data_IF_955763653712
#
_entry.id   IF_955763653712
#
_cell.length_a   1.000
_cell.length_b   1.000
_cell.length_c   1.000
_cell.angle_alpha   90.00
_cell.angle_beta   90.00
_cell.angle_gamma   90.00
#
_symmetry.space_group_name_H-M   'P 1'
#
loop_
_entity.id
_entity.type
_entity.pdbx_description
1 polymer ?
#
# COMPACT_ATOMS: atom_id res chain seq x y z
N UNK A 1 1.49 19.10 4.94
CA UNK A 1 1.66 18.25 4.04
C UNK A 1 0.86 16.74 4.64
N UNK A 2 0.25 15.49 3.93
CA UNK A 2 -0.19 14.23 4.41
C UNK A 2 1.23 13.58 4.47
N UNK A 3 1.13 12.31 5.53
CA UNK A 3 2.19 12.14 5.21
C UNK A 3 2.11 10.60 4.26
N UNK A 4 3.01 10.17 3.84
CA UNK A 4 3.42 9.30 3.00
C UNK A 4 4.06 7.97 3.62
N UNK A 5 3.40 6.97 3.45
CA UNK A 5 4.13 5.75 3.61
C UNK A 5 4.47 4.61 2.65
N UNK A 6 5.68 4.26 2.03
CA UNK A 6 6.71 3.97 2.25
C UNK A 6 7.37 5.78 2.59
N UNK A 7 8.55 6.21 3.26
CA UNK A 7 8.59 7.71 3.27
C UNK A 7 9.81 7.62 2.19
N UNK A 8 9.26 8.00 0.56
CA UNK A 8 9.88 7.42 -0.31
C UNK A 8 9.86 9.00 -1.24
N UNK A 9 10.91 9.43 -2.02
CA UNK A 9 11.03 10.88 -2.73
C UNK A 9 9.72 10.26 -3.31
N UNK A 10 8.60 11.78 -3.79
CA UNK A 10 7.82 11.19 -4.89
C UNK A 10 8.36 11.11 -6.48
N UNK A 11 9.69 11.65 -6.90
CA UNK A 11 9.94 11.67 -7.94
C UNK A 11 10.09 10.40 -8.31
N UNK A 12 10.80 9.32 -7.48
CA UNK A 12 10.88 8.12 -7.47
C UNK A 12 9.85 7.08 -7.49
N UNK A 13 8.64 7.42 -7.42
CA UNK A 13 7.21 6.54 -7.23
C UNK A 13 7.11 6.35 -9.19
N UNK A 14 7.27 4.74 -9.46
CA UNK A 14 6.53 4.51 -10.86
C UNK A 14 5.53 3.97 -10.46
N UNK A 15 4.66 3.59 -11.90
CA UNK A 15 4.49 4.32 -12.72
C UNK A 15 4.12 5.80 -11.98
N UNK A 16 4.13 6.78 -13.57
CA UNK A 16 4.21 8.22 -13.49
C UNK A 16 2.64 8.64 -12.95
N UNK A 17 1.27 7.50 -13.58
CA UNK A 17 0.61 7.44 -12.95
C UNK A 17 -0.01 7.76 -11.78
N UNK A 18 0.90 6.73 -10.73
CA UNK A 18 0.54 6.60 -9.41
C UNK A 18 1.45 8.17 -8.54
N UNK A 19 2.60 8.31 -9.00
CA UNK A 19 3.71 9.85 -8.94
C UNK A 19 2.72 10.91 -8.54
N UNK A 20 1.79 11.20 -10.15
CA UNK A 20 1.19 12.40 -10.28
C UNK A 20 -0.25 12.25 -8.95
N UNK A 21 -0.65 11.49 -8.71
CA UNK A 21 -1.55 10.99 -7.99
C UNK A 21 -1.03 11.07 -6.22
N UNK A 22 -0.01 10.98 -6.22
CA UNK A 22 0.98 10.79 -4.73
C UNK A 22 1.33 12.25 -4.62
N UNK A 23 1.55 13.17 -5.29
CA UNK A 23 1.85 14.56 -5.10
C UNK A 23 1.15 15.20 -5.01
N UNK A 24 -0.15 15.03 -5.77
CA UNK A 24 -1.36 15.66 -5.34
C UNK A 24 -1.76 15.16 -3.67
N UNK A 25 -2.50 13.84 -3.61
CA UNK A 25 -2.36 13.59 -2.29
C UNK A 25 -1.69 14.03 -1.14
N UNK A 26 -0.18 14.39 -1.61
CA UNK A 26 1.00 14.60 -0.76
C UNK A 26 0.76 16.23 -0.26
N UNK A 27 0.50 17.27 -1.07
CA UNK A 27 0.64 18.39 -1.56
C UNK A 27 -0.93 18.97 -0.34
N UNK A 28 -2.22 18.68 -1.10
CA UNK A 28 -3.30 18.96 -0.69
C UNK A 28 -4.00 18.57 0.36
N UNK A 29 -3.51 16.95 0.90
CA UNK A 29 -4.23 16.89 1.89
C UNK A 29 -3.62 17.33 3.41
N UNK A 30 -4.49 17.15 4.54
CA UNK A 30 -4.15 17.94 5.83
C UNK A 30 -2.99 16.82 6.42
N UNK A 31 -2.43 17.13 7.73
CA UNK A 31 -0.99 16.88 7.80
C UNK A 31 -1.51 15.43 8.89
N UNK A 32 -2.50 15.53 9.43
CA UNK A 32 -3.17 14.07 10.28
C UNK A 32 -3.52 12.93 9.18
N UNK A 33 -3.44 13.09 7.88
CA UNK A 33 -3.46 12.07 6.96
C UNK A 33 -2.47 11.39 6.98
N UNK A 34 -2.54 9.95 6.57
CA UNK A 34 -1.69 8.92 6.23
C UNK A 34 -1.93 8.75 4.76
N UNK A 35 -1.22 8.19 3.99
CA UNK A 35 -1.57 8.03 2.84
C UNK A 35 -0.17 6.82 2.48
N UNK A 36 -0.92 5.41 2.65
CA UNK A 36 0.11 4.24 2.31
C UNK A 36 -0.11 3.68 0.94
N UNK A 37 1.17 3.91 0.18
CA UNK A 37 1.65 4.01 -1.19
C UNK A 37 2.39 2.25 -1.55
N UNK A 38 1.62 1.47 -2.56
CA UNK A 38 2.08 0.30 -2.65
C UNK A 38 1.60 -0.72 -1.59
N UNK A 39 0.58 -0.72 -1.07
CA UNK A 39 0.80 -1.02 0.14
C UNK A 39 -0.02 -2.93 -0.10
N UNK A 40 0.95 -4.01 -0.01
CA UNK A 40 0.74 -5.31 -0.23
C UNK A 40 -0.56 -5.94 0.86
N UNK A 41 -1.12 -6.89 -0.03
CA UNK A 41 -2.01 -7.84 1.34
C UNK A 41 -1.98 -9.04 0.72
N UNK A 42 -2.47 -9.91 1.99
CA UNK A 42 -2.14 -11.59 1.83
C UNK A 42 -3.41 -11.56 2.68
N UNK A 43 -4.69 -12.71 1.88
CA UNK A 43 -5.39 -13.17 2.91
C UNK A 43 -5.49 -14.98 2.33
N UNK A 44 -5.68 -15.43 3.41
CA UNK A 44 -5.97 -16.84 3.46
C UNK A 44 -7.71 -17.16 3.88
N UNK A 45 -8.44 -17.81 2.71
CA UNK A 45 -9.65 -18.72 2.97
C UNK A 45 -9.37 -20.17 2.98
N UNK A 46 -10.06 -20.88 4.30
CA UNK A 46 -10.00 -22.04 4.41
C UNK A 46 -11.24 -22.73 4.21
N UNK A 47 -11.52 -23.23 2.88
CA UNK A 47 -12.92 -24.28 2.04
C UNK A 47 -12.95 -25.31 3.05
N UNK A 48 -14.13 -25.47 3.51
CA UNK A 48 -14.70 -26.74 4.45
C UNK A 48 -14.15 -27.92 3.09
N UNK A 49 -13.81 -28.84 3.74
CA UNK A 49 -13.83 -30.11 2.97
C UNK A 49 -12.55 -30.92 3.49
N UNK A 50 -12.66 -32.80 3.05
CA UNK A 50 -11.69 -33.45 3.92
C UNK A 50 -10.82 -33.91 3.34
N UNK A 51 -9.49 -33.65 3.15
CA UNK A 51 -9.08 -32.65 3.89
C UNK A 51 -9.58 -30.91 3.49
N UNK A 52 -9.06 -30.23 4.81
CA UNK A 52 -9.74 -28.54 4.39
C UNK A 52 -8.68 -27.97 3.44
N UNK A 53 -9.19 -27.21 2.12
CA UNK A 53 -8.07 -26.76 1.37
C UNK A 53 -7.87 -25.44 1.75
N UNK A 54 -6.95 -24.35 1.74
CA UNK A 54 -6.64 -23.35 2.01
C UNK A 54 -6.20 -22.66 0.93
N UNK A 55 -7.13 -21.51 -0.03
CA UNK A 55 -6.03 -21.10 -0.94
C UNK A 55 -5.92 -19.55 -0.17
N UNK A 56 -4.60 -19.28 -0.96
CA UNK A 56 -3.99 -17.91 -0.73
C UNK A 56 -4.47 -16.67 -1.88
N UNK A 57 -4.91 -15.62 -1.06
CA UNK A 57 -5.03 -14.64 -1.95
C UNK A 57 -4.00 -13.25 -1.87
N UNK A 58 -3.25 -12.70 -3.32
CA UNK A 58 -2.58 -11.38 -2.67
C UNK A 58 -3.01 -10.68 -3.23
N UNK A 59 -2.90 -9.64 -3.47
CA UNK A 59 -2.87 -8.11 -4.13
C UNK A 59 -2.14 -7.39 -3.73
N UNK A 60 -1.89 -5.88 -4.19
CA UNK A 60 -1.23 -4.41 -3.91
C UNK A 60 -2.43 -3.73 -4.14
N UNK A 61 -2.13 -2.35 -3.27
CA UNK A 61 -3.57 -1.75 -3.43
C UNK A 61 -2.15 0.03 -3.74
N UNK A 62 -2.76 0.73 -4.55
CA UNK A 62 -1.72 1.85 -5.21
C UNK A 62 -1.59 2.82 -3.86
N UNK A 63 -3.03 2.74 -3.39
CA UNK A 63 -3.36 3.92 -2.13
C UNK A 63 -4.00 3.48 -0.95
N UNK A 64 -4.07 3.24 0.02
CA UNK A 64 -4.45 3.38 1.34
C UNK A 64 -4.32 4.86 1.75
N UNK A 65 -5.82 6.00 1.61
CA UNK A 65 -6.08 7.04 2.45
C UNK A 65 -6.45 6.82 3.71
N UNK A 66 -6.23 6.91 4.87
CA UNK A 66 -6.24 7.36 6.21
C UNK A 66 -6.44 9.06 6.58
N UNK A 67 -7.51 8.99 6.13
CA UNK A 67 -8.16 10.35 6.65
C UNK A 67 -9.22 10.42 8.10
N UNK A 68 -9.12 10.87 9.12
CA UNK A 68 -8.70 11.22 10.41
C UNK A 68 -10.64 11.33 10.25
N UNK A 69 -10.95 12.60 9.52
CA UNK A 69 -12.07 13.08 9.95
C UNK A 69 -13.17 12.36 8.93
N UNK A 70 -12.59 11.71 7.88
CA UNK A 70 -13.78 11.14 6.87
C UNK A 70 -13.72 10.05 7.19
N UNK A 71 -12.68 9.01 7.16
CA UNK A 71 -12.43 7.63 7.02
C UNK A 71 -10.83 7.54 6.67
N UNK A 72 -11.07 5.69 6.09
CA UNK A 72 -10.16 5.11 4.97
C UNK A 72 -11.31 5.21 4.00
N UNK A 73 -9.71 4.94 2.41
CA UNK A 73 -10.31 5.01 1.29
C UNK A 73 -9.30 4.24 0.56
N UNK A 74 -9.58 2.93 -0.20
CA UNK A 74 -8.58 2.34 -0.91
C UNK A 74 -8.90 2.89 -2.76
N UNK A 75 -7.73 3.72 -2.77
CA UNK A 75 -7.54 4.11 -4.78
C UNK A 75 -7.15 3.17 -5.31
N UNK A 76 -7.42 2.87 -5.96
CA UNK A 76 -6.78 2.22 -7.70
C UNK A 76 -6.54 3.44 -8.77
N UNK A 77 -5.27 3.35 -9.54
CA UNK A 77 -4.90 4.17 -10.07
C UNK A 77 -4.50 3.21 -11.08
N UNK A 78 -5.28 4.09 -12.49
CA UNK A 78 -4.84 3.88 -13.92
C UNK A 78 -4.26 5.04 -14.73
N UNK A 79 -3.37 4.67 -15.41
CA UNK A 79 -2.41 5.73 -16.59
C UNK A 79 -3.09 5.27 -17.86
N UNK A 80 -2.22 6.21 -18.79
CA UNK A 80 -2.68 5.78 -20.00
C UNK A 80 -4.16 6.54 -20.40
N UNK A 81 -4.19 6.05 -22.10
CA UNK A 81 -5.93 6.48 -22.11
C UNK A 81 -6.53 5.07 -21.98
N UNK A 82 -7.31 4.90 -20.99
CA UNK A 82 -8.49 4.06 -20.69
C UNK A 82 -9.33 4.03 -21.53
N UNK A 83 -9.93 2.83 -21.77
CA UNK A 83 -11.35 2.38 -22.94
C UNK A 83 -11.58 0.70 -22.39
N UNK A 84 -13.25 1.16 -22.37
CA UNK A 84 -13.90 0.31 -22.05
C UNK A 84 -15.09 -0.49 -23.15
N UNK A 85 -14.68 -1.67 -23.72
CA UNK A 85 -15.24 -1.76 -24.76
C UNK A 85 -16.41 -2.81 -24.39
N UNK A 86 -17.93 -2.24 -24.71
CA UNK A 86 -18.93 -2.86 -24.53
C UNK A 86 -19.08 -4.23 -24.69
N UNK A 87 -18.85 -4.50 -26.15
CA UNK A 87 -19.23 -5.87 -26.86
C UNK A 87 -18.59 -6.84 -26.04
N UNK A 88 -16.91 -6.64 -25.51
CA UNK A 88 -15.86 -7.41 -25.23
C UNK A 88 -16.16 -7.60 -23.58
N UNK A 89 -16.71 -6.54 -23.13
CA UNK A 89 -16.79 -6.55 -21.87
C UNK A 89 -15.79 -6.39 -20.85
N UNK A 90 -14.83 -5.62 -21.80
CA UNK A 90 -13.19 -5.47 -21.19
C UNK A 90 -12.98 -4.28 -21.04
N UNK A 91 -11.58 -4.59 -20.32
CA UNK A 91 -11.00 -3.25 -20.10
C UNK A 91 -9.60 -2.85 -20.75
N UNK A 92 -9.55 -1.76 -21.50
CA UNK A 92 -8.08 -1.53 -22.25
C UNK A 92 -7.67 -0.60 -21.71
N UNK A 93 -6.03 -0.57 -21.86
CA UNK A 93 -4.95 0.28 -22.00
C UNK A 93 -4.25 0.66 -22.97
N UNK A 94 -4.38 2.00 -23.33
CA UNK A 94 -3.34 2.34 -24.12
C UNK A 94 -2.13 3.33 -23.90
N UNK A 95 -0.94 2.90 -24.42
CA UNK A 95 0.02 3.50 -23.96
C UNK A 95 0.51 4.89 -24.68
N UNK A 96 1.51 5.71 -24.20
CA UNK A 96 2.28 7.08 -25.11
C UNK A 96 2.83 6.10 -26.43
N UNK A 97 3.18 4.62 -26.63
CA UNK A 97 3.48 4.35 -27.88
C UNK A 97 2.71 4.01 -28.59
N UNK A 98 1.11 3.90 -28.50
CA UNK A 98 -0.09 3.66 -29.15
C UNK A 98 -0.13 2.36 -28.89
N UNK A 99 0.60 1.34 -28.44
CA UNK A 99 0.28 -0.08 -27.64
C UNK A 99 -0.91 -0.34 -26.82
N UNK A 100 -2.26 -0.77 -27.25
CA UNK A 100 -3.15 -1.43 -26.44
C UNK A 100 -3.29 -2.78 -25.81
N UNK A 101 -3.00 -2.96 -24.23
CA UNK A 101 -2.98 -3.98 -23.61
C UNK A 101 -4.78 -4.17 -22.78
N UNK A 102 -4.58 -5.19 -23.04
CA UNK A 102 -6.45 -5.33 -21.84
C UNK A 102 -5.56 -5.77 -20.88
N UNK A 103 -6.46 -4.86 -19.78
CA UNK A 103 -6.63 -4.79 -18.31
C UNK A 103 -7.30 -5.48 -16.99
N UNK A 104 -7.04 -5.72 -16.33
CA UNK A 104 -8.05 -5.81 -14.86
C UNK A 104 -8.98 -4.83 -15.40
N UNK A 105 -10.53 -5.20 -14.79
CA UNK A 105 -11.29 -4.10 -14.32
C UNK A 105 -10.76 -3.58 -12.82
N UNK A 106 -10.49 -2.28 -13.60
CA UNK A 106 -9.98 -1.24 -11.64
C UNK A 106 -11.18 -1.44 -11.16
N UNK A 107 -12.52 -1.46 -10.98
CA UNK A 107 -13.59 -1.09 -10.46
C UNK A 107 -13.62 -2.47 -9.41
N UNK A 108 -13.45 -3.64 -10.02
CA UNK A 108 -13.10 -4.82 -9.35
C UNK A 108 -11.85 -5.17 -8.50
N UNK A 109 -10.80 -4.54 -9.28
CA UNK A 109 -9.57 -4.60 -8.24
C UNK A 109 -10.02 -3.27 -7.23
N UNK A 110 -10.32 -2.41 -7.06
CA UNK A 110 -10.49 -1.74 -5.76
C UNK A 110 -11.28 -2.00 -4.88
N UNK A 111 -12.66 -2.50 -5.47
CA UNK A 111 -13.49 -3.21 -4.31
C UNK A 111 -12.85 -4.20 -3.64
N UNK A 112 -11.96 -5.25 -4.25
CA UNK A 112 -11.31 -6.64 -4.09
C UNK A 112 -10.60 -6.04 -3.20
N UNK A 113 -9.72 -5.05 -3.06
CA UNK A 113 -8.50 -4.58 -2.15
C UNK A 113 -9.29 -3.94 -1.20
N UNK A 114 -10.24 -2.95 -0.89
CA UNK A 114 -10.92 -2.61 0.27
C UNK A 114 -11.40 -3.74 0.91
N UNK A 115 -12.29 -4.68 0.34
CA UNK A 115 -12.44 -5.56 1.12
C UNK A 115 -11.61 -6.67 2.38
N UNK A 116 -10.22 -6.89 1.43
CA UNK A 116 -9.14 -7.51 2.23
C UNK A 116 -8.42 -6.66 2.87
N UNK A 117 -8.50 -5.23 3.20
CA UNK A 117 -8.09 -4.19 4.15
C UNK A 117 -10.06 -4.78 5.24
N UNK A 118 -10.80 -4.78 4.75
CA UNK A 118 -12.04 -4.47 5.45
C UNK A 118 -11.76 -6.26 6.83
N UNK A 119 -11.24 -7.34 5.81
CA UNK A 119 -11.26 -8.27 6.37
C UNK A 119 -10.18 -8.11 7.54
N UNK A 120 -9.06 -8.07 7.14
CA UNK A 120 -7.56 -7.28 7.83
C UNK A 120 -8.17 -6.53 8.94
N UNK A 121 -8.90 -5.70 9.10
CA UNK A 121 -9.82 -4.73 10.26
C UNK A 121 -10.42 -5.80 11.29
N UNK A 122 -11.02 -6.42 10.56
CA UNK A 122 -12.17 -7.53 11.40
C UNK A 122 -11.46 -8.44 12.18
N UNK A 123 -10.41 -8.71 11.55
CA UNK A 123 -9.44 -10.38 12.05
C UNK A 123 -9.13 -9.65 13.19
N UNK A 124 -8.43 -8.75 13.52
CA UNK A 124 -7.46 -8.14 14.19
C UNK A 124 -8.21 -7.63 15.23
N UNK A 125 -9.02 -6.71 15.65
CA UNK A 125 -9.47 -5.59 16.10
C UNK A 125 -10.85 -4.93 16.36
N UNK A 126 -11.68 -4.98 15.07
CA UNK A 126 -13.36 -4.97 15.11
C UNK A 126 -13.96 -6.27 15.05
N UNK A 127 -15.00 -6.09 15.67
CA UNK A 127 -16.02 -6.92 15.32
C UNK A 127 -16.53 -7.09 14.04
N UNK A 128 -17.00 -8.42 12.94
CA UNK A 128 -17.11 -8.28 11.51
C UNK A 128 -18.68 -7.08 11.11
N UNK A 129 -19.04 -6.82 11.63
CA UNK A 129 -20.35 -5.71 12.12
C UNK A 129 -20.36 -4.69 12.32
N UNK A 130 -19.13 -4.21 12.59
CA UNK A 130 -18.90 -2.77 13.56
C UNK A 130 -17.63 -2.00 13.21
N UNK A 131 -16.88 -1.73 11.85
CA UNK A 131 -16.00 -0.86 11.67
C UNK A 131 -17.07 0.49 12.11
N UNK A 132 -16.45 1.59 12.83
CA UNK A 132 -17.16 2.45 13.43
C UNK A 132 -17.13 4.08 12.50
N UNK A 133 -16.06 3.61 11.30
CA UNK A 133 -15.81 4.64 10.51
C UNK A 133 -16.17 4.68 8.71
N UNK A 134 -16.54 5.82 8.19
CA UNK A 134 -16.56 5.35 6.81
C UNK A 134 -15.52 4.69 6.19
N UNK A 135 -15.62 3.84 5.38
CA UNK A 135 -14.23 2.93 3.88
C UNK A 135 -14.80 2.75 3.13
N UNK A 136 -13.91 2.91 1.86
CA UNK A 136 -14.91 2.47 0.36
C UNK A 136 -13.43 2.73 -0.25
N UNK A 137 -14.01 2.77 -1.49
CA UNK A 137 -12.95 2.56 -2.66
C UNK A 137 -13.09 4.02 -3.67
N UNK A 138 -12.38 4.11 -5.01
CA UNK A 138 -12.88 4.96 -5.68
C UNK A 138 -11.15 4.67 -6.90
N UNK A 139 -11.41 4.73 -8.34
CA UNK A 139 -10.64 4.62 -9.23
C UNK A 139 -9.81 5.84 -9.90
N UNK A 140 -8.93 5.71 -9.82
CA UNK A 140 -8.48 7.13 -10.55
C UNK A 140 -7.58 6.85 -11.72
N UNK A 141 -8.38 7.73 -12.85
CA UNK A 141 -8.02 7.66 -14.35
C UNK A 141 -6.77 9.28 -14.70
N UNK A 142 -5.65 8.72 -13.69
CA UNK A 142 -4.73 10.27 -14.12
C UNK A 142 -4.50 10.70 -15.28
N UNK A 143 -4.06 9.65 -16.12
CA UNK A 143 -4.10 10.00 -17.68
C UNK A 143 -5.17 10.56 -18.63
N UNK A 144 -6.31 10.81 -18.05
CA UNK A 144 -7.40 10.58 -18.94
C UNK A 144 -8.37 11.10 -18.55
N UNK A 145 -9.24 12.20 -19.31
CA UNK A 145 -10.80 12.53 -19.17
C UNK A 145 -11.71 11.77 -19.18
N UNK A 146 -12.81 11.33 -18.22
CA UNK A 146 -14.07 10.56 -17.81
C UNK A 146 -14.71 11.47 -18.88
N UNK A 147 -15.61 10.95 -20.09
CA UNK A 147 -16.66 10.98 -20.58
C UNK A 147 -18.00 9.87 -20.89
N UNK A 148 -18.81 10.34 -20.83
CA UNK A 148 -19.79 9.54 -21.25
C UNK A 148 -20.46 8.75 -20.29
N UNK A 149 -21.38 7.09 -20.33
CA UNK A 149 -21.54 6.27 -19.48
C UNK A 149 -20.97 5.75 -18.53
N UNK A 150 -21.13 5.26 -17.29
CA UNK A 150 -20.26 4.00 -16.97
C UNK A 150 -20.85 2.55 -16.82
N UNK A 151 -19.59 2.09 -17.00
CA UNK A 151 -19.22 0.64 -17.19
C UNK A 151 -20.04 -0.09 -16.28
N UNK A 152 -21.00 -1.18 -16.37
CA UNK A 152 -21.87 -1.93 -15.54
C UNK A 152 -20.71 -2.49 -13.80
N UNK A 153 -21.12 -2.52 -12.78
CA UNK A 153 -20.41 -2.54 -11.35
C UNK A 153 -20.02 -1.42 -11.19
N UNK A 154 -19.88 -0.15 -12.08
CA UNK A 154 -19.28 1.08 -11.71
C UNK A 154 -20.12 2.42 -11.70
N UNK A 155 -19.83 3.55 -10.44
CA UNK A 155 -20.72 4.82 -10.69
C UNK A 155 -19.62 5.97 -10.90
N UNK A 156 -20.62 6.92 -11.05
CA UNK A 156 -19.83 8.06 -11.54
C UNK A 156 -18.99 8.83 -10.33
N UNK A 157 -19.44 8.84 -8.72
CA UNK A 157 -19.34 9.03 -7.63
C UNK A 157 -17.90 9.10 -7.24
N UNK A 158 -17.97 7.44 -7.98
CA UNK A 158 -16.17 6.92 -7.62
C UNK A 158 -15.08 7.37 -8.56
N UNK A 159 -15.32 8.14 -9.24
CA UNK A 159 -14.44 7.96 -10.49
C UNK A 159 -13.68 9.14 -10.22
N UNK A 160 -12.69 9.27 -10.25
CA UNK A 160 -11.62 10.38 -10.40
C UNK A 160 -11.00 10.13 -11.68
N UNK A 161 -10.52 11.75 -12.15
CA UNK A 161 -9.73 11.65 -13.63
C UNK A 161 -9.00 12.94 -13.35
N UNK A 162 -8.15 12.93 -14.46
CA UNK A 162 -7.09 14.28 -14.59
C UNK A 162 -7.34 15.91 -13.64
N UNK A 163 -8.32 15.85 -14.21
CA UNK A 163 -9.12 17.23 -13.51
C UNK A 163 -9.68 16.90 -12.30
N UNK A 164 -9.53 16.06 -11.85
CA UNK A 164 -9.81 15.75 -9.91
C UNK A 164 -8.47 16.33 -9.25
N UNK A 165 -7.34 15.65 -10.22
CA UNK A 165 -6.05 15.90 -9.06
C UNK A 165 -5.89 17.49 -8.77
N UNK A 166 -6.05 18.74 -9.57
CA UNK A 166 -5.73 20.08 -9.08
C UNK A 166 -6.68 20.01 -7.82
N UNK A 167 -7.34 19.40 -7.41
CA UNK A 167 -8.80 19.63 -6.14
C UNK A 167 -8.89 18.44 -5.72
N UNK A 168 -8.57 17.61 -5.22
CA UNK A 168 -8.32 16.36 -4.92
C UNK A 168 -8.81 16.25 -3.77
N UNK A 169 -8.44 16.95 -2.88
CA UNK A 169 -9.08 17.22 -1.67
C UNK A 169 -10.55 17.27 -1.64
N UNK A 170 -11.25 18.03 -2.07
CA UNK A 170 -12.36 17.87 -2.38
C UNK A 170 -13.19 16.77 -3.23
N UNK A 171 -12.49 16.32 -3.78
CA UNK A 171 -12.84 15.17 -4.35
C UNK A 171 -13.34 14.09 -3.72
N UNK A 172 -12.24 14.01 -2.99
CA UNK A 172 -12.01 12.99 -2.12
C UNK A 172 -13.00 12.44 -0.79
N UNK A 173 -13.26 14.17 -0.41
CA UNK A 173 -14.34 14.60 0.44
C UNK A 173 -15.57 14.08 -0.09
N UNK A 174 -15.86 14.03 -1.45
CA UNK A 174 -17.22 14.41 -2.32
C UNK A 174 -17.16 12.44 -2.28
N UNK A 175 -16.04 11.55 -2.11
CA UNK A 175 -16.10 10.15 -2.19
C UNK A 175 -16.60 9.87 -1.03
N UNK A 176 -15.85 10.34 -0.03
CA UNK A 176 -16.34 9.88 1.54
C UNK A 176 -17.56 9.75 1.86
N UNK A 177 -17.88 11.22 1.61
CA UNK A 177 -20.17 11.69 1.38
C UNK A 177 -20.62 10.41 0.90
N UNK A 178 -20.39 10.30 -0.05
CA UNK A 178 -20.90 8.94 -1.49
C UNK A 178 -21.28 7.62 -0.62
N UNK A 179 -19.59 7.38 0.49
CA UNK A 179 -19.45 6.20 1.07
C UNK A 179 -20.01 5.87 2.45
N UNK A 180 -20.58 7.20 2.99
CA UNK A 180 -21.15 7.38 4.10
C UNK A 180 -22.55 7.37 4.15
N UNK A 181 -23.17 5.90 4.51
CA UNK A 181 -24.46 5.47 4.14
C UNK A 181 -25.37 5.52 4.92
N UNK A 182 -24.31 5.81 6.29
CA UNK A 182 -25.06 4.91 7.89
C UNK A 182 -25.00 6.37 8.96
N UNK A 183 -26.07 6.62 9.59
CA UNK A 183 -26.07 7.70 10.17
C UNK A 183 -24.97 7.49 11.64
N UNK A 184 -24.34 6.19 12.00
CA UNK A 184 -23.70 5.56 13.14
C UNK A 184 -22.56 5.78 12.57
N UNK A 185 -21.86 6.62 11.50
CA UNK A 185 -20.33 6.02 11.10
C UNK A 185 -19.73 7.67 11.57
N UNK A 186 -18.66 7.62 12.22
CA UNK A 186 -17.98 8.93 12.86
C UNK A 186 -16.96 8.62 12.43
N UNK A 187 -16.34 9.79 12.50
CA UNK A 187 -14.64 10.31 12.34
C UNK A 187 -14.08 8.94 13.12
N UNK A 188 -12.55 8.68 12.85
CA UNK A 188 -11.82 7.84 13.74
C UNK A 188 -10.91 8.97 14.73
N UNK A 189 -11.22 7.94 15.39
CA UNK A 189 -10.94 8.54 17.12
C UNK A 189 -9.39 8.15 17.03
N UNK A 190 -8.24 9.12 17.93
CA UNK A 190 -6.98 8.35 18.32
C UNK A 190 -6.90 7.28 18.37
N UNK A 191 -7.76 6.75 19.40
CA UNK A 191 -7.58 5.01 19.77
C UNK A 191 -7.90 4.01 18.65
N UNK A 192 -8.87 4.66 17.85
CA UNK A 192 -9.11 3.50 16.46
C UNK A 192 -7.93 4.26 15.12
N UNK A 193 -7.43 5.47 15.30
CA UNK A 193 -6.24 5.32 14.47
C UNK A 193 -5.29 4.81 14.79
N UNK A 194 -5.04 4.81 16.10
CA UNK A 194 -3.50 4.01 16.57
C UNK A 194 -3.85 2.28 16.64
N UNK A 195 -5.28 1.80 16.25
CA UNK A 195 -5.60 0.42 15.90
C UNK A 195 -5.54 0.05 14.24
N UNK A 196 -5.57 1.11 14.18
CA UNK A 196 -5.57 1.22 12.48
C UNK A 196 -4.20 1.41 12.06
N UNK A 197 -3.18 2.12 12.19
CA UNK A 197 -1.52 2.11 12.53
C UNK A 197 -0.67 0.64 13.00
N UNK A 198 -1.26 0.53 13.94
CA UNK A 198 -0.81 -1.48 14.06
C UNK A 198 -1.29 -2.66 13.61
N UNK A 199 -2.48 -2.35 12.79
CA UNK A 199 -2.90 -3.27 11.40
C UNK A 199 -2.04 -3.34 10.25
N UNK A 200 -2.38 -1.88 9.85
CA UNK A 200 -1.63 -1.30 8.10
C UNK A 200 0.17 -1.45 8.19
N UNK A 201 1.04 -1.26 9.73
CA UNK A 201 2.16 -1.20 9.88
C UNK A 201 2.42 -1.96 11.28
N UNK A 202 2.33 -3.13 11.27
CA UNK A 202 2.61 -3.96 12.41
C UNK A 202 4.41 -3.68 12.46
N UNK A 203 4.31 -3.61 13.86
CA UNK A 203 6.09 -3.28 14.08
C UNK A 203 6.57 -5.15 14.16
N UNK A 204 7.43 -5.37 13.41
CA UNK A 204 8.04 -6.73 12.70
C UNK A 204 9.40 -6.70 13.50
N UNK A 205 10.09 -7.19 14.60
CA UNK A 205 11.58 -7.80 15.03
C UNK A 205 11.71 -9.13 15.48
N UNK A 206 12.77 -8.98 15.19
CA UNK A 206 13.77 -10.75 14.97
C UNK A 206 14.38 -10.21 16.30
N UNK A 207 14.04 -10.78 17.24
CA UNK A 207 15.26 -10.96 18.39
C UNK A 207 16.12 -12.33 18.06
N UNK A 208 17.90 -12.37 18.21
CA UNK A 208 18.61 -13.33 18.41
C UNK A 208 18.17 -13.91 19.35
N UNK A 209 18.34 -15.47 19.05
CA UNK A 209 18.47 -16.44 20.36
C UNK A 209 20.06 -16.21 20.63
N UNK A 210 19.92 -16.51 22.10
CA UNK A 210 21.15 -16.70 22.55
C UNK A 210 22.71 -17.07 22.06
N UNK A 211 21.92 -18.49 21.20
CA UNK A 211 22.60 -19.68 20.68
C UNK A 211 23.45 -18.71 19.69
N UNK A 212 22.63 -18.46 18.37
CA UNK A 212 23.21 -17.43 17.39
C UNK A 212 24.40 -16.28 17.66
N UNK A 213 23.65 -15.92 18.62
CA UNK A 213 24.68 -14.44 19.44
C UNK A 213 25.84 -14.74 20.10
N UNK A 214 26.31 -16.21 20.69
CA UNK A 214 27.04 -16.73 20.76
C UNK A 214 27.81 -17.45 19.76
N UNK A 215 27.56 -17.76 18.91
CA UNK A 215 28.09 -18.57 17.45
C UNK A 215 29.31 -17.17 17.01
N UNK A 216 28.14 -16.15 16.66
CA UNK A 216 28.32 -14.43 16.12
C UNK A 216 29.73 -14.21 16.78
N UNK A 217 29.81 -14.22 18.00
CA UNK A 217 31.00 -13.66 18.90
C UNK A 217 32.05 -15.03 18.91
N UNK A 218 32.07 -16.43 18.86
CA UNK A 218 32.96 -17.33 19.16
C UNK A 218 33.73 -16.96 17.24
N UNK A 219 32.78 -16.73 16.63
CA UNK A 219 33.71 -16.40 15.18
C UNK A 219 34.06 -14.97 15.22
N UNK A 220 33.66 -14.02 15.46
CA UNK A 220 34.83 -13.17 15.48
C UNK A 220 36.19 -13.11 16.50
N UNK A 221 36.09 -13.80 17.36
CA UNK A 221 36.88 -14.22 18.14
C UNK A 221 38.14 -15.08 17.15
N UNK A 222 37.54 -16.30 16.53
CA UNK A 222 38.39 -16.61 16.12
C UNK A 222 39.22 -15.81 14.69
N UNK A 223 38.13 -14.72 14.26
CA UNK A 223 38.60 -13.94 12.95
C UNK A 223 39.73 -13.25 13.59
N UNK A 224 39.96 -12.39 14.90
CA UNK A 224 40.89 -11.73 15.31
C UNK A 224 41.64 -12.35 15.88
N UNK A 225 42.03 -13.64 16.37
CA UNK A 225 42.99 -14.94 16.64
C UNK A 225 44.02 -14.98 15.12
N UNK A 226 43.10 -15.13 14.29
CA UNK A 226 44.07 -15.32 12.88
C UNK A 226 44.69 -14.16 12.73
N UNK A 227 43.68 -12.79 12.50
CA UNK A 227 44.48 -12.07 12.43
C UNK A 227 45.74 -11.29 12.90
N UNK A 228 46.04 -11.83 14.67
CA UNK A 228 46.74 -11.32 15.64
C UNK A 228 47.54 -12.92 15.08
N UNK A 229 47.62 -13.86 14.41
CA UNK A 229 48.24 -14.62 13.82
C UNK A 229 49.55 -14.09 12.67
N UNK A 230 48.57 -13.91 12.14
CA UNK A 230 49.19 -13.40 10.60
C UNK A 230 50.19 -12.27 11.01
N UNK A 231 50.35 -11.50 11.59
CA UNK A 231 50.67 -10.06 12.40
C UNK A 231 51.82 -10.58 12.78
N UNK A 232 51.52 -11.40 13.70
CA UNK A 232 53.02 -12.40 14.33
C UNK A 232 53.89 -13.05 13.02
N UNK A 233 53.54 -13.36 12.33
CA UNK A 233 54.32 -14.07 11.09
C UNK A 233 54.95 -13.34 10.21
N UNK A 234 54.04 -11.95 9.77
CA UNK A 234 54.90 -10.90 9.39
C UNK A 234 56.19 -10.10 9.71
N UNK A 235 55.47 -10.23 11.49
CA UNK A 235 56.57 -9.71 11.85
C UNK A 235 57.96 -10.44 11.98
N UNK A 236 57.79 -11.63 12.43
CA UNK A 236 58.71 -12.85 12.07
C UNK A 236 59.74 -12.90 10.70
N UNK A 237 58.95 -12.94 9.90
CA UNK A 237 59.20 -12.57 8.15
C UNK A 237 60.06 -11.14 7.82
N UNK A 238 59.60 -10.15 8.83
CA UNK A 238 60.38 -8.55 7.96
C UNK A 238 60.93 -8.16 9.31
N UNK A 239 62.56 -8.49 9.88
CA UNK A 239 62.79 -7.52 11.23
C UNK A 239 62.71 -6.05 10.93
N UNK A 240 61.82 -5.38 9.75
CA UNK A 240 62.01 -4.00 9.80
C UNK A 240 60.26 -3.42 9.53
N UNK A 241 59.72 -4.13 10.20
CA UNK A 241 57.96 -3.32 10.36
C UNK A 241 57.69 -2.60 11.15
N UNK A 242 57.18 -1.74 11.51
CA UNK A 242 56.75 -0.83 12.05
C UNK A 242 55.11 -0.91 12.05
N UNK A 243 54.59 -1.38 13.17
CA UNK A 243 53.14 -1.28 13.71
C UNK A 243 52.38 0.02 14.23
N UNK A 244 51.59 0.53 13.44
CA UNK A 244 51.20 2.05 14.20
C UNK A 244 49.78 1.44 14.68
#
# INVERSE_FOLDING_TARGET
MARLIPNVEIDRIYPISEQKVARALVEQLPQDCVIYHSYPWLHSNTHSGNPPQKTLYEGEIDFVILWPEHGLLVLEVKGGKIDYREEERDWYSTNQQGETNRIKDPFAQASKNIYAIKKLLEKKQYSSQNIPFTYGYAVCFSGSRYRGGVPPGSEPSIILDMNHLPKIKSSLQSIFNHWNHASSQRSITPADRKKVDQILLPEFKLIPVLSSQIEDQEADLVRMSEDQLHILDMVKSNSRMAIE
#
